data_IF_227537643242
#
_entry.id   IF_227537643242
#
_cell.length_a   1.000
_cell.length_b   1.000
_cell.length_c   1.000
_cell.angle_alpha   90.00
_cell.angle_beta   90.00
_cell.angle_gamma   90.00
#
_symmetry.space_group_name_H-M   'P 1'
#
loop_
_entity.id
_entity.type
_entity.pdbx_description
1 polymer ?
#
# COMPACT_ATOMS: atom_id res chain seq x y z
N UNK A 1 -7.06 7.81 -25.55
CA UNK A 1 -5.81 7.04 -26.63
C UNK A 1 -4.71 7.14 -26.22
N UNK A 2 -4.09 8.38 -25.98
CA UNK A 2 -2.25 8.54 -25.28
C UNK A 2 -2.79 7.62 -24.04
N UNK A 3 -3.87 7.81 -23.24
CA UNK A 3 -4.10 7.09 -21.65
C UNK A 3 -3.54 5.46 -21.57
N UNK A 4 -4.68 5.35 -22.99
CA UNK A 4 -4.29 3.60 -23.17
C UNK A 4 -2.79 3.65 -23.96
N UNK A 5 -2.29 4.39 -24.55
CA UNK A 5 -0.92 3.56 -24.99
C UNK A 5 0.08 4.03 -24.00
N UNK A 6 -0.04 5.17 -22.81
CA UNK A 6 0.55 5.13 -21.51
C UNK A 6 0.01 3.84 -20.74
N UNK A 7 -0.95 3.36 -20.85
CA UNK A 7 -1.24 2.55 -19.76
C UNK A 7 -0.48 1.32 -20.37
N UNK A 8 -0.47 1.35 -21.28
CA UNK A 8 0.38 -0.17 -22.28
C UNK A 8 1.75 -0.25 -21.68
N UNK A 9 2.61 1.30 -22.06
CA UNK A 9 3.87 1.64 -22.10
C UNK A 9 4.31 1.13 -20.60
N UNK A 10 3.58 1.93 -19.73
CA UNK A 10 3.42 0.71 -17.98
C UNK A 10 3.97 -0.13 -17.74
N UNK A 11 2.76 -0.95 -18.57
CA UNK A 11 2.53 -2.85 -18.20
C UNK A 11 3.92 -3.27 -18.66
N UNK A 12 4.23 -2.90 -19.76
CA UNK A 12 5.80 -3.33 -20.21
C UNK A 12 6.60 -2.83 -19.57
N UNK A 13 6.57 -1.72 -19.23
CA UNK A 13 8.06 -1.51 -18.16
C UNK A 13 7.93 -2.02 -16.96
N UNK A 14 6.73 -2.59 -16.33
CA UNK A 14 6.85 -3.20 -15.11
C UNK A 14 7.24 -4.68 -15.39
N UNK A 15 6.71 -5.30 -16.88
CA UNK A 15 6.80 -6.40 -17.25
C UNK A 15 8.56 -6.63 -16.92
N UNK A 16 9.34 -5.77 -17.89
CA UNK A 16 10.80 -5.60 -18.15
C UNK A 16 11.51 -6.05 -16.73
N UNK A 17 10.65 -4.90 -15.94
CA UNK A 17 11.92 -4.86 -14.56
C UNK A 17 11.31 -6.29 -13.71
N UNK A 18 10.38 -7.22 -14.21
CA UNK A 18 10.32 -8.53 -13.55
C UNK A 18 10.87 -9.60 -14.10
N UNK A 19 12.00 -9.39 -15.05
CA UNK A 19 12.80 -9.89 -15.50
C UNK A 19 13.95 -9.90 -14.52
N UNK A 20 13.96 -8.51 -14.03
CA UNK A 20 15.71 -8.60 -12.79
C UNK A 20 15.21 -8.29 -11.64
N UNK A 21 14.06 -8.12 -11.45
CA UNK A 21 13.22 -8.06 -9.96
C UNK A 21 12.77 -9.42 -9.59
N UNK A 22 13.44 -10.56 -9.05
CA UNK A 22 13.08 -11.64 -8.57
C UNK A 22 11.81 -12.03 -7.93
N UNK A 23 11.43 -10.71 -7.19
CA UNK A 23 10.51 -10.03 -5.72
C UNK A 23 9.33 -10.27 -6.53
N UNK A 24 9.27 -9.01 -7.29
CA UNK A 24 8.56 -8.60 -8.41
C UNK A 24 7.75 -9.74 -9.31
N UNK A 25 9.14 -10.46 -9.80
CA UNK A 25 8.57 -11.68 -10.43
C UNK A 25 7.66 -12.22 -9.68
N UNK A 26 7.74 -13.11 -8.83
CA UNK A 26 7.27 -13.33 -7.57
C UNK A 26 5.87 -13.15 -7.09
N UNK A 27 5.84 -11.93 -7.37
CA UNK A 27 4.56 -11.15 -6.75
C UNK A 27 3.32 -11.53 -8.10
N UNK A 28 4.08 -10.76 -9.59
CA UNK A 28 2.89 -10.70 -10.58
C UNK A 28 2.66 -12.64 -11.01
N UNK A 29 3.22 -13.67 -10.88
CA UNK A 29 3.38 -14.99 -10.43
C UNK A 29 2.51 -15.46 -9.89
N UNK A 30 2.68 -15.24 -7.99
CA UNK A 30 2.39 -15.94 -7.35
C UNK A 30 1.03 -14.87 -6.03
N UNK A 31 0.80 -13.73 -6.56
CA UNK A 31 -0.40 -12.93 -5.20
C UNK A 31 -1.73 -13.64 -5.90
N UNK A 32 -2.82 -13.13 -5.26
CA UNK A 32 -3.70 -13.23 -5.43
C UNK A 32 -4.24 -11.87 -5.95
N UNK A 33 -4.65 -11.34 -6.30
CA UNK A 33 -5.22 -10.04 -7.24
C UNK A 33 -6.37 -9.79 -6.30
N UNK A 34 -6.70 -8.17 -6.09
CA UNK A 34 -8.14 -7.94 -5.65
C UNK A 34 -8.71 -8.29 -4.86
N UNK A 35 -7.81 -9.20 -3.52
CA UNK A 35 -8.01 -9.92 -2.42
C UNK A 35 -8.53 -9.22 -1.30
N UNK A 36 -10.03 -9.07 -1.09
CA UNK A 36 -10.80 -8.67 0.26
C UNK A 36 -10.57 -8.94 1.91
N UNK A 37 -10.40 -8.66 2.23
CA UNK A 37 -10.10 -8.87 3.77
C UNK A 37 -11.27 -7.61 4.49
N UNK A 38 -11.78 -8.29 5.36
CA UNK A 38 -12.64 -7.80 6.96
C UNK A 38 -11.84 -8.34 7.80
N UNK A 39 -11.98 -6.84 8.75
CA UNK A 39 -11.85 -7.16 10.29
C UNK A 39 -12.84 -6.74 11.19
N UNK A 40 -13.44 -7.59 11.79
CA UNK A 40 -14.92 -7.87 12.58
C UNK A 40 -14.00 -6.99 13.78
N UNK A 41 -14.80 -5.81 14.20
CA UNK A 41 -14.70 -5.03 15.75
C UNK A 41 -12.83 -4.93 15.97
N UNK A 42 -12.42 -4.46 15.13
CA UNK A 42 -10.96 -3.77 15.29
C UNK A 42 -11.40 -3.23 16.46
N UNK A 43 -10.23 -3.24 17.27
CA UNK A 43 -10.08 -1.85 18.38
C UNK A 43 -9.53 -0.94 18.20
N UNK A 44 -9.50 -0.02 18.65
CA UNK A 44 -8.42 1.41 18.80
C UNK A 44 -8.57 2.00 19.69
N UNK A 45 -7.70 2.38 19.92
CA UNK A 45 -6.97 3.25 21.31
C UNK A 45 -6.77 4.96 20.54
N UNK A 46 -7.70 5.81 20.77
CA UNK A 46 -6.57 7.00 20.24
C UNK A 46 -6.97 8.10 21.71
N UNK A 47 -6.01 8.48 22.35
CA UNK A 47 -5.89 9.23 23.53
C UNK A 47 -6.61 8.52 24.87
N UNK A 48 -7.67 8.64 25.20
CA UNK A 48 -8.25 7.79 26.49
C UNK A 48 -9.92 7.38 26.22
N UNK A 49 -9.99 7.29 24.52
CA UNK A 49 -11.40 6.54 24.02
C UNK A 49 -10.91 5.15 23.32
N UNK A 50 -11.51 3.87 23.62
CA UNK A 50 -11.42 3.25 23.15
C UNK A 50 -12.35 2.25 22.50
N UNK A 51 -12.72 2.34 21.27
CA UNK A 51 -13.59 1.63 20.26
C UNK A 51 -13.33 0.54 19.49
N UNK A 52 -14.52 0.01 18.79
CA UNK A 52 -13.75 -1.08 17.55
C UNK A 52 -14.86 0.26 16.56
N UNK A 53 -14.32 -0.83 15.41
CA UNK A 53 -15.01 -0.26 14.07
C UNK A 53 -15.08 -1.63 13.22
N UNK A 54 -15.64 -2.33 12.04
CA UNK A 54 -15.00 -2.97 11.32
C UNK A 54 -14.45 -2.63 10.18
N UNK A 55 -13.46 -2.81 9.83
CA UNK A 55 -12.49 -2.19 8.90
C UNK A 55 -12.38 -3.18 7.81
N UNK A 56 -12.03 -2.98 6.27
CA UNK A 56 -12.01 -3.88 5.29
C UNK A 56 -11.09 -2.66 4.13
N UNK A 57 -10.39 -3.72 3.59
CA UNK A 57 -9.11 -3.13 3.09
C UNK A 57 -9.48 -4.15 1.64
N UNK A 58 -8.93 -3.90 0.28
CA UNK A 58 -9.28 -4.61 -1.31
C UNK A 58 -7.42 -4.63 -1.63
N UNK A 59 -6.89 -5.27 -1.59
CA UNK A 59 -5.45 -5.76 -1.88
C UNK A 59 -4.80 -5.81 -3.35
N UNK A 60 -4.35 -4.96 -3.68
CA UNK A 60 -3.55 -5.52 -5.37
C UNK A 60 -3.21 -6.85 -5.66
N UNK A 61 -2.33 -6.90 -4.48
CA UNK A 61 -1.32 -8.25 -4.28
C UNK A 61 -1.36 -8.52 -3.30
N UNK A 62 -1.60 -9.98 -3.22
CA UNK A 62 -1.68 -10.91 -1.43
C UNK A 62 -0.65 -11.88 -2.13
N UNK A 63 0.11 -11.96 -1.00
CA UNK A 63 1.04 -13.21 -1.35
C UNK A 63 0.70 -14.65 0.05
N UNK A 64 -0.33 -15.51 -0.12
CA UNK A 64 -0.53 -16.34 0.66
C UNK A 64 0.76 -16.90 1.68
N UNK A 65 1.56 -17.23 0.32
CA UNK A 65 2.71 -17.97 1.14
C UNK A 65 3.41 -17.52 1.72
N UNK A 66 3.43 -15.90 1.65
CA UNK A 66 4.61 -14.76 3.01
C UNK A 66 3.50 -14.29 4.06
N UNK A 67 2.00 -14.10 3.96
CA UNK A 67 1.30 -13.71 4.99
C UNK A 67 1.69 -12.03 4.53
N UNK A 68 1.97 -11.62 3.50
CA UNK A 68 1.49 -10.17 3.40
C UNK A 68 1.01 -10.06 2.04
N UNK A 69 1.23 -8.45 1.61
CA UNK A 69 0.83 -7.89 0.52
C UNK A 69 1.41 -6.60 -0.05
N UNK A 70 0.69 -5.81 -0.87
CA UNK A 70 1.47 -4.56 -1.59
C UNK A 70 0.30 -3.97 -2.33
N UNK A 71 1.08 -2.87 -2.94
CA UNK A 71 0.40 -2.44 -4.18
C UNK A 71 1.12 -1.74 -4.93
N UNK A 72 0.39 -1.02 -6.22
CA UNK A 72 0.57 -0.89 -7.10
C UNK A 72 0.16 0.72 -7.72
N UNK A 73 0.78 0.99 -7.47
CA UNK A 73 1.06 2.88 -8.03
C UNK A 73 1.08 3.36 -9.26
N UNK A 74 1.04 4.02 -9.52
CA UNK A 74 1.12 5.03 -10.63
C UNK A 74 1.79 6.51 -10.40
N UNK A 75 2.81 7.01 -10.71
CA UNK A 75 3.35 8.04 -9.93
C UNK A 75 3.89 9.21 -11.03
N UNK A 76 3.84 10.63 -10.51
CA UNK A 76 4.65 11.26 -11.47
C UNK A 76 5.94 11.82 -10.83
N UNK A 77 6.73 10.84 -10.13
CA UNK A 77 7.70 11.54 -9.31
C UNK A 77 8.88 10.65 -10.24
N UNK A 78 9.96 10.97 -10.56
CA UNK A 78 11.04 10.96 -11.55
C UNK A 78 12.22 9.77 -10.80
N UNK A 79 12.43 9.70 -9.71
CA UNK A 79 13.77 9.27 -8.74
C UNK A 79 13.37 8.58 -7.87
N UNK A 80 14.12 7.89 -7.22
CA UNK A 80 13.14 7.28 -5.91
C UNK A 80 13.02 7.92 -4.25
N UNK A 81 13.69 9.17 -4.42
CA UNK A 81 13.78 9.62 -3.68
C UNK A 81 12.24 10.60 -3.83
N UNK A 82 11.85 11.56 -5.19
CA UNK A 82 10.64 12.13 -5.19
C UNK A 82 9.55 10.94 -5.23
N UNK A 83 9.60 9.58 -5.23
CA UNK A 83 8.88 8.71 -4.89
C UNK A 83 8.26 8.11 -3.36
N UNK A 84 9.70 8.22 -2.39
CA UNK A 84 9.55 7.98 -1.37
C UNK A 84 9.03 9.45 -0.40
N UNK A 85 8.90 10.85 -0.86
CA UNK A 85 8.47 11.62 -0.51
C UNK A 85 7.15 11.56 -0.75
N UNK A 86 6.28 10.84 -2.05
CA UNK A 86 5.46 10.96 -2.11
C UNK A 86 4.65 10.31 -1.44
N UNK A 87 5.02 9.17 -0.96
CA UNK A 87 4.56 8.12 -0.06
C UNK A 87 4.08 8.96 1.45
N UNK A 88 4.45 9.63 1.61
CA UNK A 88 3.94 10.52 2.98
C UNK A 88 2.95 11.75 2.44
N UNK A 89 3.29 12.37 1.29
CA UNK A 89 2.37 13.10 0.75
C UNK A 89 1.01 13.06 -0.05
N UNK A 90 0.55 11.67 -0.64
CA UNK A 90 -0.32 11.03 -0.44
C UNK A 90 -0.84 10.37 -0.01
N UNK A 91 -0.16 10.10 1.73
CA UNK A 91 -1.09 9.02 2.32
C UNK A 91 -0.93 7.94 2.35
N UNK A 92 -0.10 7.63 1.34
CA UNK A 92 0.03 5.81 0.48
C UNK A 92 0.74 4.91 2.34
N UNK A 93 0.96 5.72 3.05
CA UNK A 93 1.95 5.08 4.24
C UNK A 93 0.62 4.99 5.13
N UNK A 94 -0.36 6.05 5.08
CA UNK A 94 -1.58 5.69 5.94
C UNK A 94 -2.38 4.44 5.61
N UNK A 95 -2.90 4.37 4.26
CA UNK A 95 -3.34 3.19 3.54
C UNK A 95 -2.39 2.03 4.04
N UNK A 96 -1.05 1.46 3.47
CA UNK A 96 -0.46 0.51 4.26
C UNK A 96 -0.65 -0.10 5.49
N UNK A 97 -0.39 1.03 6.37
CA UNK A 97 -0.63 1.03 8.06
C UNK A 97 -2.05 0.30 8.04
N UNK A 98 -3.10 0.82 7.59
CA UNK A 98 -4.49 0.42 7.75
C UNK A 98 -4.56 -1.13 7.21
N UNK A 99 -3.95 -1.60 5.75
CA UNK A 99 -3.79 -2.91 5.16
C UNK A 99 -3.16 -3.47 6.15
N UNK A 100 -1.77 -3.46 6.60
CA UNK A 100 -1.23 -4.28 7.71
C UNK A 100 -2.05 -4.80 8.99
N UNK A 101 -2.55 -3.90 9.28
CA UNK A 101 -3.11 -4.27 10.31
C UNK A 101 -4.62 -4.97 10.76
N UNK A 102 -4.91 -4.71 9.44
CA UNK A 102 -6.45 -5.50 9.34
C UNK A 102 -6.10 -6.88 8.80
N UNK A 103 -4.87 -7.61 7.78
CA UNK A 103 -4.34 -8.60 7.77
C UNK A 103 -3.44 -8.93 8.69
N UNK A 104 -3.16 -8.42 9.84
CA UNK A 104 -2.25 -8.65 10.79
C UNK A 104 -0.84 -9.04 10.34
N UNK A 105 -0.42 -8.76 8.97
CA UNK A 105 0.68 -9.10 8.47
C UNK A 105 2.04 -8.14 8.98
N UNK A 106 3.18 -8.64 8.38
CA UNK A 106 4.50 -7.63 9.43
C UNK A 106 5.10 -6.93 8.37
N UNK A 107 4.99 -7.13 7.28
CA UNK A 107 5.30 -6.72 6.33
C UNK A 107 4.67 -6.12 4.95
N UNK A 108 4.80 -4.90 4.07
CA UNK A 108 3.97 -4.23 3.26
C UNK A 108 4.97 -3.90 1.92
N UNK A 109 4.87 -3.56 0.76
CA UNK A 109 5.28 -3.42 -0.06
C UNK A 109 4.86 -2.21 -1.07
N UNK A 110 5.59 -1.14 -1.93
CA UNK A 110 4.48 -0.66 -3.08
C UNK A 110 5.39 -0.59 -4.36
N UNK A 111 5.05 -0.74 -4.98
CA UNK A 111 5.82 -0.93 -6.71
C UNK A 111 4.90 0.51 -7.72
N UNK A 112 5.79 1.29 -7.91
CA UNK A 112 5.11 2.21 -8.72
C UNK A 112 5.86 2.62 -9.65
N UNK A 113 5.03 2.81 -10.43
CA UNK A 113 5.62 3.20 -12.19
C UNK A 113 5.74 4.70 -12.41
N UNK A 114 6.79 5.12 -13.20
CA UNK A 114 6.40 6.50 -13.28
C UNK A 114 5.69 6.90 -14.72
N UNK A 115 4.76 8.25 -14.57
CA UNK A 115 4.10 8.61 -15.60
C UNK A 115 4.85 8.96 -16.44
N UNK A 116 5.90 9.81 -16.59
CA UNK A 116 7.00 10.69 -16.78
C UNK A 116 8.09 10.19 -17.67
N UNK A 117 8.54 8.91 -16.98
CA UNK A 117 10.15 8.58 -17.63
C UNK A 117 10.36 6.90 -17.48
N UNK A 118 9.11 6.32 -16.72
CA UNK A 118 8.66 4.95 -16.95
C UNK A 118 8.96 4.42 -15.96
N UNK A 119 10.52 4.80 -15.40
CA UNK A 119 11.22 4.10 -14.45
C UNK A 119 10.27 3.52 -12.98
N UNK A 120 10.81 2.61 -12.59
CA UNK A 120 9.82 1.52 -11.34
C UNK A 120 10.55 1.99 -10.05
N UNK A 121 9.85 2.51 -9.43
CA UNK A 121 10.14 2.16 -7.73
C UNK A 121 9.65 1.69 -7.04
N UNK A 122 10.57 1.27 -5.86
CA UNK A 122 10.02 0.33 -4.98
C UNK A 122 10.12 0.88 -3.67
N UNK A 123 9.35 0.39 -2.54
CA UNK A 123 9.24 0.76 -0.92
C UNK A 123 8.68 -0.54 -0.25
N UNK A 124 9.70 -1.31 0.31
CA UNK A 124 9.27 -1.83 1.57
C UNK A 124 9.06 -1.76 2.82
N UNK A 125 8.00 -2.54 3.69
CA UNK A 125 7.61 -1.62 4.61
C UNK A 125 7.71 -2.36 5.92
N UNK A 126 8.20 -2.36 6.91
CA UNK A 126 8.09 -3.42 8.28
C UNK A 126 7.20 -2.04 9.15
N UNK A 127 6.72 -3.50 10.46
CA UNK A 127 6.22 -2.77 11.54
C UNK A 127 6.93 -1.92 12.17
N UNK A 128 8.40 -2.03 12.58
CA UNK A 128 8.84 -0.79 13.24
C UNK A 128 9.72 0.05 12.77
N UNK A 129 9.40 0.18 11.10
CA UNK A 129 9.62 1.11 10.16
C UNK A 129 9.25 2.72 10.56
N UNK A 130 9.45 3.93 10.44
CA UNK A 130 8.68 4.94 10.62
C UNK A 130 7.78 5.42 9.70
N UNK A 131 7.52 4.44 8.63
CA UNK A 131 6.71 4.85 7.59
C UNK A 131 5.55 4.34 8.11
N UNK A 132 5.62 3.05 8.75
CA UNK A 132 4.79 2.28 9.23
C UNK A 132 3.66 2.98 10.63
N UNK A 133 4.82 3.87 11.16
CA UNK A 133 4.31 4.28 12.47
C UNK A 133 3.67 5.43 12.07
N UNK A 134 4.24 6.24 10.98
CA UNK A 134 3.84 7.56 10.64
C UNK A 134 2.30 7.42 10.19
N UNK A 135 2.18 6.22 9.32
CA UNK A 135 1.19 5.96 8.90
C UNK A 135 0.11 5.21 9.54
N UNK A 136 0.37 5.08 10.52
CA UNK A 136 -0.90 4.23 11.58
C UNK A 136 -1.07 5.39 12.55
N UNK A 137 -0.36 6.90 13.11
CA UNK A 137 -0.84 7.67 13.40
C UNK A 137 -1.82 8.98 12.40
N UNK A 138 -1.31 8.73 11.51
CA UNK A 138 -2.84 9.78 10.41
C UNK A 138 -4.10 8.72 10.15
N UNK A 139 -3.76 7.06 10.35
CA UNK A 139 -5.40 6.27 10.45
C UNK A 139 -6.23 6.54 11.73
N UNK A 140 -4.83 6.22 12.77
CA UNK A 140 -5.68 6.69 13.91
C UNK A 140 -6.73 7.87 14.05
N UNK A 141 -6.21 9.04 13.58
CA UNK A 141 -6.64 9.92 13.85
C UNK A 141 -8.18 10.30 12.75
N UNK A 142 -7.56 9.80 11.69
CA UNK A 142 -8.93 9.29 10.50
C UNK A 142 -9.69 9.08 11.25
N UNK A 143 -9.72 7.55 11.64
CA UNK A 143 -10.58 6.39 11.93
C UNK A 143 -11.02 7.17 13.97
N UNK A 144 -10.86 8.09 14.68
CA UNK A 144 -11.27 8.69 15.56
C UNK A 144 -12.39 9.59 15.07
N UNK A 145 -11.91 10.49 14.32
CA UNK A 145 -12.78 11.44 13.72
C UNK A 145 -13.78 10.84 12.64
N UNK A 146 -13.84 9.65 12.49
CA UNK A 146 -15.18 9.09 11.63
C UNK A 146 -15.82 8.90 12.94
N UNK A 147 -14.79 7.65 13.57
CA UNK A 147 -16.06 7.39 14.84
C UNK A 147 -16.99 8.28 15.80
N UNK A 148 -16.44 9.44 16.17
CA UNK A 148 -17.18 10.50 16.33
C UNK A 148 -18.34 11.32 15.41
N UNK A 149 -18.51 11.01 14.40
CA UNK A 149 -19.44 11.53 13.46
C UNK A 149 -20.35 10.53 13.25
N UNK A 150 -19.85 9.08 14.11
CA UNK A 150 -21.02 8.15 13.79
C UNK A 150 -21.67 7.98 15.30
N UNK A 151 -20.70 8.15 16.01
CA UNK A 151 -21.61 8.77 17.95
C UNK A 151 -22.16 9.79 18.02
#
# INVERSE_FOLDING_TARGET
REDFELGLAMREALRKEARKDEFLRAVLSNSDTQKFMVNKSQRFLYGNFEYTLDTRCKWDWWLPSFGFGGDLKTTFAESQNQFNEAIDFFDWDRSRAWYMDIAGSQQDFIYAISKKNLKIFKAFIRRDDDTYKRGKEKYDELAFKWWQLMV
#
